data_IF_135078628488
#
_entry.id   IF_135078628488
#
_cell.length_a   1.000
_cell.length_b   1.000
_cell.length_c   1.000
_cell.angle_alpha   90.00
_cell.angle_beta   90.00
_cell.angle_gamma   90.00
#
_symmetry.space_group_name_H-M   'P 1'
#
loop_
_entity.id
_entity.type
_entity.pdbx_description
1 polymer ?
#
# COMPACT_ATOMS: atom_id res chain seq x y z
N UNK A 1 39.13 18.78 29.36
CA UNK A 1 38.00 19.60 29.12
C UNK A 1 37.75 20.28 30.25
N UNK A 2 37.72 21.30 30.43
CA UNK A 2 37.16 22.20 31.85
C UNK A 2 35.79 22.97 31.46
N UNK A 3 35.23 22.90 32.53
CA UNK A 3 33.50 22.81 32.45
C UNK A 3 33.68 24.07 32.14
N UNK A 4 34.81 25.60 32.12
CA UNK A 4 34.87 27.01 31.71
C UNK A 4 34.22 26.69 30.37
N UNK A 5 35.08 25.83 29.18
CA UNK A 5 35.28 25.45 27.76
C UNK A 5 34.10 24.98 27.45
N UNK A 6 32.88 24.23 27.93
CA UNK A 6 31.59 23.69 27.89
C UNK A 6 30.92 24.82 27.79
N UNK A 7 30.78 26.02 28.36
CA UNK A 7 29.89 27.54 29.40
C UNK A 7 30.18 27.88 28.31
N UNK A 8 31.32 28.54 27.32
CA UNK A 8 31.71 29.26 26.14
C UNK A 8 30.81 28.75 24.95
N UNK A 9 31.10 27.34 24.87
CA UNK A 9 30.35 26.76 23.43
C UNK A 9 28.88 26.71 23.08
N UNK A 10 28.41 26.88 24.52
CA UNK A 10 26.93 26.80 24.51
C UNK A 10 26.29 27.88 24.61
N UNK A 11 26.57 29.37 24.77
CA UNK A 11 25.78 30.53 25.04
C UNK A 11 25.50 30.02 26.32
N UNK A 12 25.78 31.39 27.36
CA UNK A 12 26.05 31.51 28.80
C UNK A 12 24.49 30.89 29.77
N UNK A 13 24.74 29.85 30.22
CA UNK A 13 23.42 29.62 31.27
C UNK A 13 23.64 30.13 33.03
N UNK A 14 22.90 30.81 33.51
CA UNK A 14 22.95 31.34 34.38
C UNK A 14 23.33 30.22 35.68
N UNK A 15 22.80 29.30 35.07
CA UNK A 15 22.45 27.91 36.19
C UNK A 15 23.41 26.96 36.90
N UNK A 16 23.00 26.10 38.14
CA UNK A 16 23.36 25.04 38.08
C UNK A 16 23.74 24.43 36.90
N UNK A 17 25.07 23.53 36.90
CA UNK A 17 25.19 22.50 35.63
C UNK A 17 24.57 21.21 36.02
N UNK A 18 24.32 21.11 37.30
CA UNK A 18 23.60 19.91 38.02
C UNK A 18 22.18 19.67 37.40
N UNK A 19 21.41 21.20 37.77
CA UNK A 19 20.20 21.38 36.83
C UNK A 19 20.01 21.28 35.24
N UNK A 20 21.12 22.04 34.75
CA UNK A 20 21.28 21.93 33.36
C UNK A 20 20.93 20.65 33.19
N UNK A 21 21.88 19.71 33.49
CA UNK A 21 21.88 18.37 32.86
C UNK A 21 20.72 17.40 33.37
N UNK A 22 20.28 17.77 34.78
CA UNK A 22 18.61 17.04 35.05
C UNK A 22 17.49 17.91 34.02
N UNK A 23 17.43 19.39 33.24
CA UNK A 23 16.80 19.63 32.54
C UNK A 23 17.09 18.78 30.78
N UNK A 24 17.88 18.70 30.40
CA UNK A 24 18.91 17.96 29.53
C UNK A 24 18.19 16.63 28.99
N UNK A 25 18.65 15.81 30.73
CA UNK A 25 17.82 14.53 30.39
C UNK A 25 16.41 14.71 30.21
N UNK A 26 15.86 15.01 30.71
CA UNK A 26 13.80 15.10 30.82
C UNK A 26 13.62 15.42 29.59
N UNK A 27 14.75 16.47 29.20
CA UNK A 27 13.84 16.89 27.75
C UNK A 27 13.93 15.42 26.56
N UNK A 28 15.43 14.75 26.56
CA UNK A 28 16.01 13.77 26.00
C UNK A 28 14.28 12.41 26.54
N UNK A 29 14.37 12.84 27.33
CA UNK A 29 13.09 11.28 27.89
C UNK A 29 12.22 11.28 27.20
N UNK A 30 11.41 12.58 27.23
CA UNK A 30 10.61 13.34 26.61
C UNK A 30 10.12 12.88 24.95
N UNK A 31 11.40 13.56 24.33
CA UNK A 31 11.68 13.22 22.98
C UNK A 31 11.78 11.83 22.31
N UNK A 32 12.56 10.84 23.36
CA UNK A 32 12.35 9.26 23.25
C UNK A 32 10.49 8.35 23.12
N UNK A 33 9.97 8.95 24.01
CA UNK A 33 8.66 8.82 24.49
C UNK A 33 8.08 8.93 22.93
N UNK A 34 8.29 10.43 22.63
CA UNK A 34 7.54 11.15 21.41
C UNK A 34 7.52 10.06 20.39
N UNK A 35 9.04 9.85 20.09
CA UNK A 35 9.46 8.91 19.56
C UNK A 35 8.87 7.89 19.21
N UNK A 36 8.91 7.18 20.26
CA UNK A 36 7.92 5.76 20.88
C UNK A 36 6.53 5.68 20.22
N UNK A 37 5.96 6.59 20.65
CA UNK A 37 4.40 6.98 20.35
C UNK A 37 4.57 6.90 18.62
N UNK A 38 4.78 7.58 18.33
CA UNK A 38 5.12 7.54 16.44
C UNK A 38 5.18 5.86 16.12
N UNK A 39 6.17 5.65 16.68
CA UNK A 39 6.62 4.15 16.12
C UNK A 39 5.71 3.16 16.48
N UNK A 40 5.20 3.19 17.40
CA UNK A 40 3.92 2.40 17.87
C UNK A 40 2.38 2.64 16.89
N UNK A 41 2.16 4.07 16.23
CA UNK A 41 1.99 4.28 15.46
C UNK A 41 1.76 3.38 13.95
N UNK A 42 3.03 3.30 13.52
CA UNK A 42 3.35 2.89 12.61
C UNK A 42 3.54 1.21 12.65
N UNK A 43 3.79 0.46 13.79
CA UNK A 43 3.33 -0.91 13.95
C UNK A 43 2.00 -1.19 14.25
N UNK A 44 1.24 -0.68 14.61
CA UNK A 44 -0.31 -0.65 14.72
C UNK A 44 -1.06 -0.36 13.45
N UNK A 45 -0.67 0.42 12.70
CA UNK A 45 -0.58 0.63 11.15
C UNK A 45 -0.21 -1.02 10.35
N UNK A 46 0.34 -1.06 10.44
CA UNK A 46 1.67 -2.42 10.08
C UNK A 46 -0.08 -3.39 10.38
N UNK A 47 -0.35 -3.79 11.85
CA UNK A 47 -1.42 -4.91 12.13
C UNK A 47 -2.70 -4.51 11.48
N UNK A 48 -2.69 -3.70 11.00
CA UNK A 48 -4.14 -3.42 10.86
C UNK A 48 -3.86 -3.43 9.20
N UNK A 49 -2.99 -3.15 8.62
CA UNK A 49 -3.05 -3.14 6.88
C UNK A 49 -3.11 -4.44 6.70
N UNK A 50 -2.29 -5.68 7.44
CA UNK A 50 -2.28 -7.10 7.47
C UNK A 50 -3.84 -7.74 7.61
N UNK A 51 -4.49 -7.26 8.97
CA UNK A 51 -5.61 -7.81 8.81
C UNK A 51 -6.76 -6.92 7.57
N UNK A 52 -6.88 -5.93 7.37
CA UNK A 52 -7.55 -5.49 6.10
C UNK A 52 -7.02 -6.28 4.58
N UNK A 53 -5.39 -6.73 4.56
CA UNK A 53 -5.67 -7.78 3.52
C UNK A 53 -6.32 -9.02 3.50
N UNK A 54 -6.45 -9.86 4.87
CA UNK A 54 -7.05 -10.31 5.03
C UNK A 54 -8.28 -10.35 4.87
N UNK A 55 -9.01 -9.38 5.42
CA UNK A 55 -10.52 -9.51 4.86
C UNK A 55 -10.92 -9.14 3.28
N UNK A 56 -9.35 -8.51 2.73
CA UNK A 56 -9.43 -8.25 1.16
C UNK A 56 -9.74 -9.43 0.55
N UNK A 57 -9.08 -10.59 1.03
CA UNK A 57 -9.14 -12.08 0.07
C UNK A 57 -10.41 -12.20 0.48
N UNK A 58 -11.06 -12.49 1.48
CA UNK A 58 -12.28 -13.14 1.89
C UNK A 58 -13.50 -12.35 0.53
N UNK A 59 -13.53 -11.06 0.79
CA UNK A 59 -14.47 -10.14 -0.45
C UNK A 59 -14.26 -10.01 -1.46
N UNK A 60 -12.78 -9.87 -2.10
CA UNK A 60 -12.47 -10.46 -3.29
C UNK A 60 -12.83 -11.58 -3.75
N UNK A 61 -12.98 -12.61 -3.16
CA UNK A 61 -13.35 -14.44 -3.51
C UNK A 61 -15.00 -14.48 -3.61
N UNK A 62 -15.70 -13.40 -2.71
CA UNK A 62 -16.78 -13.15 -2.69
C UNK A 62 -17.32 -12.26 -3.67
N UNK A 63 -16.38 -11.54 -4.86
CA UNK A 63 -17.18 -10.79 -5.21
C UNK A 63 -18.14 -9.47 -5.32
N UNK A 64 -17.26 -9.11 -3.48
CA UNK A 64 -18.56 -8.35 -2.85
C UNK A 64 -17.56 -6.85 -3.87
N UNK A 65 -18.26 -5.96 -4.18
CA UNK A 65 -17.31 -4.75 -4.69
C UNK A 65 -17.66 -3.38 -3.46
N UNK A 66 -18.73 -3.89 -2.62
CA UNK A 66 -19.32 -2.74 -2.09
C UNK A 66 -18.19 -2.65 -0.91
N UNK A 67 -17.95 -4.22 -0.08
CA UNK A 67 -17.30 -4.79 0.94
C UNK A 67 -15.56 -4.15 0.90
N UNK A 68 -14.93 -4.80 -1.17
CA UNK A 68 -13.43 -4.19 -1.06
C UNK A 68 -13.22 -3.32 -1.08
N UNK A 69 -14.43 -2.01 -1.42
CA UNK A 69 -14.54 -0.61 -1.29
C UNK A 69 -14.29 -0.17 0.01
N UNK A 70 -14.75 -0.27 0.79
CA UNK A 70 -14.99 -0.29 2.41
C UNK A 70 -13.52 -0.44 2.74
N UNK A 71 -12.89 -1.17 2.64
CA UNK A 71 -12.18 -1.96 3.27
C UNK A 71 -10.24 -1.17 2.50
N UNK A 72 -10.77 -0.90 1.04
CA UNK A 72 -9.69 0.16 0.89
C UNK A 72 -9.95 1.79 1.20
N UNK A 73 -11.00 2.09 1.72
CA UNK A 73 -11.14 3.25 2.48
C UNK A 73 -10.94 3.28 3.95
N UNK A 74 -10.81 2.20 4.80
CA UNK A 74 -10.32 1.76 5.95
C UNK A 74 -8.59 2.32 5.95
N UNK A 75 -7.98 1.39 4.47
CA UNK A 75 -6.44 1.40 4.51
C UNK A 75 -6.44 3.01 4.14
N UNK A 76 -6.58 4.03 3.39
CA UNK A 76 -6.56 5.31 3.17
C UNK A 76 -6.38 6.09 4.76
N UNK A 77 -7.48 5.58 6.11
CA UNK A 77 -7.39 6.09 7.48
C UNK A 77 -6.06 5.90 7.97
N UNK A 78 -5.57 4.15 7.47
CA UNK A 78 -4.63 4.05 8.46
C UNK A 78 -3.41 4.64 7.97
N UNK A 79 -3.16 5.10 6.87
CA UNK A 79 -2.53 5.73 5.88
C UNK A 79 -1.92 7.44 6.60
N UNK A 80 -3.35 7.66 6.20
CA UNK A 80 -3.85 9.29 6.55
C UNK A 80 -3.47 9.33 8.48
N UNK A 81 -3.17 8.45 9.35
CA UNK A 81 -2.88 8.23 10.71
C UNK A 81 -1.36 7.99 10.54
N UNK A 82 -0.39 7.44 10.08
CA UNK A 82 0.73 7.31 10.03
C UNK A 82 1.32 8.83 9.69
N UNK A 83 0.63 9.38 8.57
CA UNK A 83 1.20 10.80 7.62
C UNK A 83 1.24 11.64 8.60
N UNK A 84 -0.55 11.48 9.52
CA UNK A 84 -0.22 12.70 10.97
C UNK A 84 1.09 13.00 11.91
N UNK A 85 1.96 11.88 11.57
CA UNK A 85 2.85 11.43 12.72
C UNK A 85 4.03 11.77 11.96
N UNK A 86 4.62 12.29 10.64
CA UNK A 86 5.69 12.06 10.15
C UNK A 86 6.42 13.44 10.16
N UNK A 87 5.71 14.87 10.60
CA UNK A 87 6.28 15.79 11.14
C UNK A 87 7.44 15.97 12.34
N UNK A 88 6.25 15.32 12.92
CA UNK A 88 7.22 15.04 14.72
C UNK A 88 8.00 14.04 14.60
N UNK A 89 7.63 13.03 13.40
CA UNK A 89 8.99 11.99 13.50
C UNK A 89 10.54 12.49 12.66
N UNK A 90 10.54 13.31 11.98
CA UNK A 90 11.38 13.68 11.13
C UNK A 90 12.26 14.85 12.08
N UNK A 91 11.20 15.79 12.71
CA UNK A 91 11.76 16.93 13.65
C UNK A 91 12.80 16.18 14.87
N UNK A 92 12.18 14.75 15.41
CA UNK A 92 12.73 14.50 16.22
C UNK A 92 13.65 13.44 16.18
N UNK A 93 13.91 13.25 14.90
CA UNK A 93 15.10 12.06 14.05
C UNK A 93 16.79 13.38 13.71
N UNK A 94 15.83 14.59 13.83
CA UNK A 94 16.96 15.79 12.87
C UNK A 94 17.48 15.73 14.02
N UNK A 95 16.81 16.59 15.66
CA UNK A 95 17.47 16.55 16.78
C UNK A 95 17.83 15.80 17.00
N UNK A 96 17.78 13.99 16.95
CA UNK A 96 18.92 13.41 17.40
C UNK A 96 20.04 12.75 16.26
N UNK A 97 20.11 13.58 15.53
CA UNK A 97 21.19 13.45 14.71
C UNK A 97 21.37 12.15 13.87
N UNK A 98 19.56 12.12 13.51
CA UNK A 98 19.70 10.03 13.34
C UNK A 98 18.98 10.22 11.36
N UNK A 99 19.53 12.39 10.87
CA UNK A 99 18.07 11.57 9.29
C UNK A 99 19.53 11.19 8.26
N UNK A 100 20.54 11.17 8.40
CA UNK A 100 21.94 11.18 7.37
C UNK A 100 22.06 9.59 7.36
N UNK A 101 21.38 8.55 8.17
CA UNK A 101 21.50 7.07 8.19
C UNK A 101 20.59 6.31 6.87
N UNK A 102 19.74 7.09 6.88
CA UNK A 102 18.91 6.52 5.87
C UNK A 102 18.73 6.82 4.69
N UNK A 103 19.65 6.13 4.41
CA UNK A 103 20.19 5.86 2.92
C UNK A 103 19.08 4.96 2.12
N UNK A 104 17.57 5.05 1.97
CA UNK A 104 16.53 4.12 2.03
C UNK A 104 15.90 4.27 1.18
N UNK A 105 16.62 2.97 0.04
CA UNK A 105 16.03 2.29 -1.45
C UNK A 105 14.72 2.50 -1.41
N UNK A 106 13.92 3.65 -2.13
CA UNK A 106 12.00 3.40 -2.11
C UNK A 106 11.89 2.01 -2.99
N UNK A 107 11.55 1.36 -2.13
CA UNK A 107 10.20 0.09 -2.66
C UNK A 107 9.64 0.58 -3.67
N UNK A 108 9.77 -0.28 -4.93
CA UNK A 108 9.24 -0.42 -6.15
C UNK A 108 7.78 -0.34 -6.15
N UNK A 109 6.08 0.27 -6.20
CA UNK A 109 5.23 -0.34 -6.39
C UNK A 109 5.20 -1.09 -7.59
N UNK A 110 4.74 -2.20 -8.05
CA UNK A 110 4.93 -2.82 -9.46
C UNK A 110 3.15 -2.79 -9.67
N UNK A 111 2.91 -2.19 -11.01
CA UNK A 111 1.85 -1.79 -11.24
C UNK A 111 1.19 -3.00 -12.51
N UNK A 112 -0.15 -3.30 -12.22
CA UNK A 112 -0.74 -4.45 -13.07
C UNK A 112 -1.98 -3.48 -13.71
N UNK A 113 -1.98 -3.85 -15.49
CA UNK A 113 -2.00 -2.99 -16.21
C UNK A 113 -3.28 -4.15 -17.33
N UNK A 114 -3.82 -3.89 -18.03
CA UNK A 114 -4.99 -4.73 -18.58
C UNK A 114 -4.51 -5.60 -19.71
N UNK A 115 -2.78 -4.83 -20.27
CA UNK A 115 -1.98 -5.44 -21.09
C UNK A 115 -1.28 -6.81 -20.58
N UNK A 116 -1.08 -6.91 -18.75
CA UNK A 116 -0.75 -7.60 -18.45
C UNK A 116 -1.60 -9.32 -17.89
N UNK A 117 -2.77 -8.77 -18.15
CA UNK A 117 -3.72 -10.10 -17.79
C UNK A 117 -3.55 -10.92 -19.05
N UNK A 118 -4.17 -12.09 -18.87
CA UNK A 118 -4.14 -13.53 -19.99
C UNK A 118 -5.61 -12.33 -21.07
N UNK A 119 -4.84 -13.13 -22.41
CA UNK A 119 -6.18 -12.32 -23.10
C UNK A 119 -7.51 -13.26 -23.48
N UNK A 120 -8.37 -12.74 -23.81
CA UNK A 120 -9.39 -13.15 -23.81
C UNK A 120 -9.40 -13.85 -24.98
N UNK A 121 -10.23 -15.37 -25.39
CA UNK A 121 -10.09 -16.47 -26.46
C UNK A 121 -11.38 -15.16 -27.46
N UNK A 122 -11.42 -15.14 -28.68
CA UNK A 122 -12.19 -14.53 -29.51
C UNK A 122 -12.66 -15.46 -30.76
N UNK A 123 -13.93 -15.63 -30.94
CA UNK A 123 -14.11 -16.46 -32.27
C UNK A 123 -13.77 -15.83 -33.59
N UNK A 124 -13.11 -14.45 -33.50
CA UNK A 124 -12.81 -13.47 -34.84
C UNK A 124 -11.43 -13.10 -34.71
N UNK A 125 -10.79 -13.90 -33.81
CA UNK A 125 -8.62 -14.05 -33.46
C UNK A 125 -8.35 -14.37 -34.53
N UNK A 126 -8.87 -15.58 -35.14
CA UNK A 126 -8.14 -16.46 -36.21
C UNK A 126 -9.03 -15.31 -37.56
N UNK A 127 -7.72 -15.52 -38.37
CA UNK A 127 -7.74 -14.78 -40.00
C UNK A 127 -8.49 -16.01 -41.17
N UNK A 128 -9.28 -16.87 -40.39
CA UNK A 128 -9.98 -17.71 -41.55
C UNK A 128 -11.94 -17.03 -41.48
N UNK A 129 -12.08 -17.34 -43.26
CA UNK A 129 -12.68 -16.80 -43.35
C UNK A 129 -14.41 -17.09 -42.86
N UNK A 130 -14.73 -15.78 -42.49
CA UNK A 130 -16.09 -15.52 -41.73
C UNK A 130 -17.22 -15.76 -42.60
N UNK A 131 -17.39 -16.30 -43.54
CA UNK A 131 -18.33 -16.55 -44.73
C UNK A 131 -19.40 -17.37 -44.30
N UNK A 132 -19.52 -18.14 -43.20
CA UNK A 132 -19.93 -19.39 -42.24
C UNK A 132 -21.03 -18.62 -41.22
N UNK A 133 -21.34 -18.17 -40.97
CA UNK A 133 -21.90 -17.43 -39.90
C UNK A 133 -22.66 -19.09 -38.49
N UNK A 134 -22.98 -19.52 -39.24
CA UNK A 134 -23.64 -20.97 -38.81
C UNK A 134 -22.11 -21.85 -38.14
N UNK A 135 -20.71 -21.32 -38.98
CA UNK A 135 -19.78 -22.00 -38.23
C UNK A 135 -18.62 -21.45 -37.02
N UNK A 136 -19.14 -19.76 -37.20
CA UNK A 136 -19.23 -19.17 -36.30
C UNK A 136 -19.89 -19.30 -34.83
N UNK A 137 -21.14 -19.35 -34.89
CA UNK A 137 -21.77 -19.62 -34.11
C UNK A 137 -21.18 -21.50 -33.17
N UNK A 138 -21.31 -22.02 -33.82
CA UNK A 138 -20.61 -23.48 -33.55
C UNK A 138 -19.07 -23.09 -32.95
N UNK A 139 -18.31 -22.28 -33.32
CA UNK A 139 -16.66 -21.79 -32.61
C UNK A 139 -17.61 -21.16 -31.17
N UNK A 140 -18.21 -20.42 -31.46
CA UNK A 140 -18.65 -19.72 -29.82
C UNK A 140 -18.67 -20.80 -29.18
N UNK A 141 -19.87 -21.25 -28.98
CA UNK A 141 -20.17 -22.65 -28.10
C UNK A 141 -19.20 -23.05 -27.84
N UNK A 142 -17.87 -23.82 -28.46
CA UNK A 142 -16.55 -24.86 -28.30
C UNK A 142 -15.94 -23.73 -27.28
N UNK A 143 -15.94 -22.46 -27.52
CA UNK A 143 -14.93 -21.70 -27.13
C UNK A 143 -15.66 -20.91 -25.84
N UNK A 144 -16.50 -21.18 -25.32
CA UNK A 144 -17.46 -20.57 -23.61
C UNK A 144 -16.66 -21.50 -22.67
N UNK A 145 -16.09 -22.30 -22.59
CA UNK A 145 -15.57 -22.89 -21.35
C UNK A 145 -14.05 -22.03 -21.03
N UNK A 146 -13.22 -21.94 -22.18
CA UNK A 146 -12.01 -21.09 -22.44
C UNK A 146 -12.51 -19.86 -22.15
N UNK A 147 -13.08 -19.33 -22.50
CA UNK A 147 -13.76 -18.32 -22.21
C UNK A 147 -13.76 -18.04 -20.62
N UNK A 148 -14.83 -18.65 -20.16
CA UNK A 148 -15.19 -18.38 -18.56
C UNK A 148 -13.89 -19.09 -18.03
N UNK A 149 -13.04 -19.79 -18.42
CA UNK A 149 -11.64 -20.09 -17.73
C UNK A 149 -10.82 -18.91 -17.56
N UNK A 150 -10.92 -17.83 -19.05
CA UNK A 150 -9.91 -16.75 -19.72
C UNK A 150 -10.29 -15.51 -18.30
N UNK A 151 -11.63 -15.08 -18.00
CA UNK A 151 -12.16 -14.30 -17.34
C UNK A 151 -11.94 -15.09 -15.74
N UNK A 152 -12.27 -16.08 -15.23
CA UNK A 152 -12.28 -16.58 -13.78
C UNK A 152 -10.27 -16.31 -13.30
N UNK A 153 -9.31 -16.65 -14.71
CA UNK A 153 -8.18 -16.26 -14.37
C UNK A 153 -7.96 -14.53 -14.20
N UNK A 154 -8.35 -14.03 -15.09
CA UNK A 154 -8.26 -12.28 -14.78
C UNK A 154 -8.58 -12.28 -14.04
N UNK A 155 -9.55 -12.39 -13.08
CA UNK A 155 -10.56 -12.02 -12.48
C UNK A 155 -9.43 -12.34 -10.60
N UNK A 156 -8.92 -13.36 -10.73
CA UNK A 156 -7.97 -13.92 -9.44
C UNK A 156 -6.59 -13.22 -9.80
N UNK A 157 -6.41 -13.21 -10.91
CA UNK A 157 -5.12 -12.02 -10.72
C UNK A 157 -4.83 -10.91 -10.38
N UNK A 158 -6.03 -10.22 -10.65
CA UNK A 158 -6.52 -9.01 -10.06
C UNK A 158 -6.36 -8.84 -9.02
N UNK A 159 -7.04 -9.56 -8.27
CA UNK A 159 -7.83 -9.86 -6.88
C UNK A 159 -6.51 -10.17 -6.09
N UNK A 160 -5.35 -11.27 -6.53
CA UNK A 160 -4.17 -11.08 -5.80
C UNK A 160 -3.00 -10.04 -5.84
N UNK A 161 -3.06 -9.58 -6.85
CA UNK A 161 -2.22 -7.75 -7.20
C UNK A 161 -3.03 -7.30 -6.03
N UNK A 162 -3.78 -6.76 -6.13
CA UNK A 162 -4.78 -5.52 -4.61
C UNK A 162 -4.24 -6.25 -3.78
N UNK A 163 -4.50 -7.37 -3.46
CA UNK A 163 -3.67 -8.01 -1.54
C UNK A 163 -2.57 -7.76 -2.07
N UNK A 164 -1.34 -8.23 -2.34
CA UNK A 164 -0.24 -8.17 -2.19
C UNK A 164 0.09 -6.56 -2.30
N UNK A 165 -0.42 -6.14 -2.95
CA UNK A 165 0.03 -4.27 -2.99
C UNK A 165 -0.43 -4.26 -1.54
N UNK A 166 -1.25 -4.05 -0.95
CA UNK A 166 -1.86 -4.41 0.59
C UNK A 166 -0.73 -4.60 1.79
N UNK A 167 -0.57 -5.92 1.20
CA UNK A 167 0.36 -6.98 2.31
C UNK A 167 2.01 -5.72 2.02
N UNK A 168 1.95 -5.71 1.39
CA UNK A 168 3.39 -4.92 1.17
C UNK A 168 3.44 -3.23 1.74
N UNK A 169 2.55 -3.06 1.70
CA UNK A 169 2.77 -1.38 1.91
C UNK A 169 2.60 -1.43 3.40
N UNK A 170 1.39 -2.55 4.02
CA UNK A 170 1.28 -2.83 5.46
C UNK A 170 2.39 -3.43 6.07
N UNK A 171 3.59 -4.04 5.72
CA UNK A 171 4.86 -5.02 5.95
C UNK A 171 5.88 -3.70 6.24
N UNK A 172 5.65 -2.61 5.38
CA UNK A 172 6.03 -1.67 5.64
C UNK A 172 5.55 -0.45 7.00
N UNK A 173 4.57 -0.92 7.41
CA UNK A 173 3.88 -0.41 8.09
C UNK A 173 3.39 1.76 7.36
N UNK A 174 3.16 1.62 6.48
CA UNK A 174 3.28 3.05 5.45
C UNK A 174 3.72 4.14 5.93
N UNK A 175 5.50 3.82 6.61
CA UNK A 175 6.07 4.49 6.95
C UNK A 175 7.29 5.56 6.06
N UNK A 176 7.15 4.58 4.92
CA UNK A 176 7.52 5.63 3.78
C UNK A 176 6.27 6.27 3.14
N UNK A 177 6.09 7.65 3.14
CA UNK A 177 4.85 8.10 2.54
C UNK A 177 5.06 8.20 1.03
N UNK A 178 5.82 8.10 0.23
CA UNK A 178 6.07 8.24 -1.30
C UNK A 178 5.32 6.72 -1.44
N UNK A 179 5.81 5.37 -0.96
CA UNK A 179 5.61 4.08 -1.21
C UNK A 179 4.37 4.01 -0.59
N UNK A 180 3.85 3.96 0.20
CA UNK A 180 2.48 4.48 0.53
C UNK A 180 1.35 4.58 -0.51
N UNK A 181 1.68 6.12 -0.40
CA UNK A 181 0.81 6.83 -1.54
C UNK A 181 0.63 5.95 -3.12
N UNK A 182 1.88 5.45 -3.98
CA UNK A 182 2.25 5.00 -4.85
C UNK A 182 1.25 3.75 -4.73
N UNK A 183 1.45 3.14 -3.32
CA UNK A 183 0.75 1.90 -3.12
C UNK A 183 -1.09 1.98 -3.33
N UNK A 184 -1.10 2.68 -2.28
CA UNK A 184 -2.84 2.97 -2.31
C UNK A 184 -3.36 3.70 -3.95
N UNK A 185 -2.32 4.05 -4.41
CA UNK A 185 -3.25 4.78 -6.06
C UNK A 185 -3.05 3.06 -6.45
N UNK A 186 -2.11 2.15 -6.14
CA UNK A 186 -2.08 1.06 -7.40
C UNK A 186 -3.00 0.31 -6.92
N UNK A 187 -3.87 0.18 -5.61
CA UNK A 187 -4.90 -0.57 -4.80
C UNK A 187 -6.13 -0.22 -5.67
N UNK A 188 -6.55 1.07 -5.23
CA UNK A 188 -7.52 1.77 -6.51
C UNK A 188 -7.50 1.63 -7.52
N UNK A 189 -6.33 1.48 -8.29
CA UNK A 189 -6.46 1.16 -10.00
C UNK A 189 -6.63 -0.37 -10.22
N UNK A 190 -6.32 -1.26 -9.54
CA UNK A 190 -6.37 -2.61 -9.56
C UNK A 190 -7.78 -2.99 -9.04
N UNK A 191 -8.23 -2.22 -7.80
CA UNK A 191 -10.06 -2.15 -7.34
C UNK A 191 -11.07 -1.92 -8.91
N UNK A 192 -10.67 -0.96 -9.62
CA UNK A 192 -11.33 -0.87 -10.55
C UNK A 192 -10.93 -1.54 -12.35
N UNK A 193 -9.79 -2.05 -12.35
CA UNK A 193 -9.40 -3.33 -13.12
C UNK A 193 -10.60 -4.69 -12.79
N UNK A 194 -10.28 -5.34 -11.05
CA UNK A 194 -10.97 -6.30 -11.04
C UNK A 194 -12.66 -6.02 -11.38
N UNK A 195 -13.25 -4.58 -11.14
CA UNK A 195 -14.29 -4.20 -11.33
C UNK A 195 -14.60 -4.55 -12.76
N UNK A 196 -14.03 -3.99 -14.07
CA UNK A 196 -13.82 -4.07 -15.25
C UNK A 196 -13.98 -5.63 -15.55
N UNK A 197 -12.59 -6.75 -14.90
CA UNK A 197 -13.02 -7.74 -15.30
C UNK A 197 -14.57 -8.70 -15.08
N UNK A 198 -14.89 -8.36 -13.71
CA UNK A 198 -16.27 -9.07 -13.36
C UNK A 198 -17.41 -8.38 -14.51
N UNK A 199 -17.41 -7.04 -14.88
CA UNK A 199 -18.36 -6.76 -16.00
C UNK A 199 -18.22 -7.07 -17.00
N UNK A 200 -17.07 -7.23 -17.78
CA UNK A 200 -16.35 -8.20 -18.80
C UNK A 200 -17.10 -9.60 -18.91
N UNK A 201 -17.03 -10.54 -18.06
CA UNK A 201 -17.17 -11.97 -17.98
C UNK A 201 -18.67 -11.59 -17.29
N UNK A 202 -19.39 -11.22 -16.90
CA UNK A 202 -21.63 -10.78 -16.87
C UNK A 202 -21.40 -10.94 -17.96
N UNK A 203 -20.66 -9.92 -18.60
CA UNK A 203 -21.59 -9.85 -20.16
C UNK A 203 -20.87 -10.81 -20.86
N UNK A 204 -20.27 -11.45 -20.69
CA UNK A 204 -19.30 -12.42 -21.96
C UNK A 204 -20.35 -13.58 -21.82
N UNK A 205 -20.38 -13.83 -20.18
CA UNK A 205 -21.00 -15.37 -20.37
C UNK A 205 -22.48 -15.56 -19.44
N UNK A 206 -23.40 -14.26 -19.73
CA UNK A 206 -24.64 -14.15 -19.81
C UNK A 206 -25.24 -14.66 -20.82
#
# INVERSE_FOLDING_TARGET
MSVSELVQAVGGFEGDPAEMVRASVRTAERAFAELDACDAVIDKASVAGGKIADRLRVHLSAESVADVQAELEELERVAARVRGTDETRRLLNRVLGKEERDAFTPAVVVRLTADDLPRLPSAYAEADDYTDLLAVAGREEQLRPQLELAHAKRIVRVATHLVTVVEQVAAAGFADSRFAAESLLEAQRSHALWQTCLAESRRDLS
#
